data_IF_676457376004
#
_entry.id   IF_676457376004
#
_cell.length_a   1.000
_cell.length_b   1.000
_cell.length_c   1.000
_cell.angle_alpha   90.00
_cell.angle_beta   90.00
_cell.angle_gamma   90.00
#
_symmetry.space_group_name_H-M   'P 1'
#
loop_
_entity.id
_entity.type
_entity.pdbx_description
1 polymer ?
#
# COMPACT_ATOMS: atom_id res chain seq x y z
N UNK A 1 24.67 -10.63 -2.84
CA UNK A 1 23.05 -10.02 -2.25
C UNK A 1 22.92 -8.71 -3.58
N UNK A 2 21.90 -9.41 -3.89
CA UNK A 2 21.16 -8.54 -4.97
C UNK A 2 19.55 -8.05 -4.71
N UNK A 3 18.86 -7.72 -4.20
CA UNK A 3 17.56 -7.22 -4.40
C UNK A 3 17.09 -6.99 -5.54
N UNK A 4 16.83 -8.10 -6.28
CA UNK A 4 16.33 -7.61 -7.82
C UNK A 4 15.26 -6.17 -7.62
N UNK A 5 15.89 -4.87 -8.65
CA UNK A 5 14.98 -4.02 -9.26
C UNK A 5 13.43 -4.03 -9.40
N UNK A 6 12.93 -5.51 -9.42
CA UNK A 6 11.41 -5.85 -9.08
C UNK A 6 11.20 -5.76 -7.48
N UNK A 7 12.05 -6.20 -6.48
CA UNK A 7 12.10 -6.67 -5.12
C UNK A 7 11.84 -5.03 -4.93
N UNK A 8 12.43 -4.19 -5.61
CA UNK A 8 12.86 -2.51 -4.54
C UNK A 8 11.25 -1.63 -5.21
N UNK A 9 11.37 -2.08 -6.51
CA UNK A 9 9.72 -1.53 -6.93
C UNK A 9 8.76 -2.25 -6.41
N UNK A 10 8.56 -3.31 -6.31
CA UNK A 10 7.49 -3.88 -5.30
C UNK A 10 7.62 -2.64 -3.51
N UNK A 11 8.57 -3.27 -3.31
CA UNK A 11 8.94 -2.43 -1.84
C UNK A 11 8.62 -1.07 -2.06
N UNK A 12 8.47 -0.13 -2.88
CA UNK A 12 7.95 1.09 -2.94
C UNK A 12 6.67 1.57 -3.36
N UNK A 13 6.24 0.13 -4.35
CA UNK A 13 4.49 0.17 -4.09
C UNK A 13 4.18 -0.21 -2.46
N UNK A 14 4.19 -1.17 -2.04
CA UNK A 14 4.17 -1.30 -0.98
C UNK A 14 4.45 -0.31 0.22
N UNK A 15 5.34 0.25 0.31
CA UNK A 15 5.43 1.86 1.21
C UNK A 15 4.63 2.84 1.05
N UNK A 16 3.87 3.10 -0.47
CA UNK A 16 3.08 4.19 -0.87
C UNK A 16 1.57 3.49 -0.43
N UNK A 17 1.57 2.19 -0.91
CA UNK A 17 -0.18 1.43 0.17
C UNK A 17 0.24 1.51 1.58
N UNK A 18 0.67 1.74 1.81
CA UNK A 18 0.75 1.76 3.74
C UNK A 18 0.87 3.07 3.93
N UNK A 19 1.24 3.92 3.64
CA UNK A 19 0.93 5.69 3.70
C UNK A 19 -0.47 5.72 3.54
N UNK A 20 -0.85 5.03 2.23
CA UNK A 20 -2.69 5.17 1.43
C UNK A 20 -3.34 4.69 2.98
N UNK A 21 -3.42 3.82 3.50
CA UNK A 21 -3.71 2.67 4.70
C UNK A 21 -4.23 4.14 5.43
N UNK A 22 -2.37 4.20 6.22
CA UNK A 22 -2.47 5.63 7.30
C UNK A 22 -4.16 6.38 7.27
N UNK A 23 -4.14 7.03 5.96
CA UNK A 23 -4.93 7.95 5.94
C UNK A 23 -6.12 7.67 5.16
N UNK A 24 -6.55 6.40 5.15
CA UNK A 24 -7.98 5.69 5.51
C UNK A 24 -8.99 6.19 6.43
N UNK A 25 -10.18 7.03 6.83
CA UNK A 25 -10.31 6.92 7.59
C UNK A 25 -11.84 5.84 7.63
N UNK A 26 -11.04 5.03 8.70
CA UNK A 26 -11.68 3.76 9.53
C UNK A 26 -13.09 4.43 10.28
N UNK A 27 -13.43 5.97 9.98
CA UNK A 27 -15.22 6.41 10.96
C UNK A 27 -15.95 5.96 9.90
N UNK A 28 -15.47 5.61 9.05
CA UNK A 28 -16.70 6.00 7.76
C UNK A 28 -17.06 4.26 7.33
N UNK A 29 -16.53 3.05 8.28
CA UNK A 29 -17.07 1.66 8.24
C UNK A 29 -18.44 1.96 8.15
N UNK A 30 -19.60 1.21 7.35
CA UNK A 30 -19.26 0.08 6.68
C UNK A 30 -18.25 0.26 4.93
N UNK A 31 -18.71 1.46 4.43
CA UNK A 31 -18.66 1.82 3.49
C UNK A 31 -17.34 2.74 3.05
N UNK A 32 -16.38 1.53 3.98
CA UNK A 32 -14.53 2.39 3.68
C UNK A 32 -14.23 2.40 1.98
N UNK A 33 -13.57 2.90 1.71
CA UNK A 33 -12.95 3.04 0.50
C UNK A 33 -11.19 2.03 0.52
N UNK A 34 -11.27 1.00 0.76
CA UNK A 34 -9.78 0.83 0.79
C UNK A 34 -9.00 0.70 -0.53
N UNK A 35 -8.04 1.06 -0.57
CA UNK A 35 -7.02 1.24 -1.55
C UNK A 35 -6.53 0.44 -2.07
N UNK A 36 -6.25 -0.22 -3.47
CA UNK A 36 -5.80 -1.56 -4.17
C UNK A 36 -4.54 -1.79 -3.04
N UNK A 37 -4.26 -3.34 -3.29
CA UNK A 37 -3.26 -3.90 -2.56
C UNK A 37 -2.65 -3.98 -4.31
N UNK A 38 -1.21 -3.34 -4.14
CA UNK A 38 0.03 -3.64 -5.34
C UNK A 38 0.60 -4.94 -5.16
N UNK A 39 0.57 -5.22 -6.73
CA UNK A 39 1.26 -6.92 -7.38
C UNK A 39 2.47 -6.89 -7.29
#
# INVERSE_FOLDING_TARGET
DMATEAEKAALQAWKKYRVMLSRVDISQAPNIEWPEQPK
#
